data_IF_889176342091
#
_entry.id   IF_889176342091
#
_cell.length_a   1.000
_cell.length_b   1.000
_cell.length_c   1.000
_cell.angle_alpha   90.00
_cell.angle_beta   90.00
_cell.angle_gamma   90.00
#
_symmetry.space_group_name_H-M   'P 1'
#
loop_
_entity.id
_entity.type
_entity.pdbx_description
1 polymer ?
#
# COMPACT_ATOMS: atom_id res chain seq x y z
N UNK A 1 -12.61 -8.44 7.00
CA UNK A 1 -11.87 -9.35 7.33
C UNK A 1 -10.71 -9.25 6.22
N UNK A 2 -9.62 -9.56 6.32
CA UNK A 2 -8.35 -9.33 5.96
C UNK A 2 -6.80 -8.86 5.77
N UNK A 3 -6.24 -8.38 5.02
CA UNK A 3 -4.72 -8.41 5.32
C UNK A 3 -4.13 -6.41 5.41
N UNK A 4 -4.15 -6.19 6.59
CA UNK A 4 -3.50 -4.78 6.06
C UNK A 4 -1.77 -4.51 6.25
N UNK A 5 -1.17 -3.45 5.61
CA UNK A 5 -0.17 -3.27 4.87
C UNK A 5 -0.13 -2.00 5.84
N UNK A 6 1.15 -1.92 6.38
CA UNK A 6 1.36 -0.41 6.76
C UNK A 6 2.95 0.39 6.90
N UNK A 7 3.04 1.43 6.37
CA UNK A 7 4.37 1.50 5.84
C UNK A 7 5.04 1.90 7.27
N UNK A 8 6.72 1.84 7.63
CA UNK A 8 6.87 1.88 8.73
C UNK A 8 7.44 3.24 8.91
N UNK A 9 7.37 4.20 10.05
CA UNK A 9 8.03 5.48 9.95
C UNK A 9 9.13 5.29 10.25
N UNK A 10 9.99 6.54 9.60
CA UNK A 10 11.66 6.60 9.72
C UNK A 10 12.47 6.27 11.24
N UNK A 11 11.73 6.83 12.42
CA UNK A 11 12.21 6.83 13.58
C UNK A 11 10.71 6.70 14.52
N UNK A 12 11.13 7.03 15.54
CA UNK A 12 9.62 7.26 16.90
C UNK A 12 9.29 8.73 17.19
N UNK A 13 10.52 9.44 16.67
CA UNK A 13 10.36 10.82 16.15
C UNK A 13 9.99 11.34 15.28
N UNK A 14 10.37 11.34 14.27
CA UNK A 14 10.46 10.74 12.47
C UNK A 14 9.22 9.90 12.04
N UNK A 15 7.45 10.28 12.00
CA UNK A 15 6.38 9.79 11.80
C UNK A 15 6.27 9.81 9.97
N UNK A 16 7.35 10.30 9.49
CA UNK A 16 7.03 9.71 7.74
C UNK A 16 7.64 9.12 8.02
N UNK A 17 7.55 8.16 6.05
CA UNK A 17 7.41 6.40 5.96
C UNK A 17 8.67 6.15 5.35
N UNK A 18 9.62 5.83 5.49
CA UNK A 18 10.68 4.97 5.01
C UNK A 18 10.23 4.52 3.45
N UNK A 19 8.75 3.98 3.43
CA UNK A 19 8.37 4.10 1.87
C UNK A 19 6.92 4.01 1.99
N UNK A 20 6.07 4.46 1.34
CA UNK A 20 4.68 5.12 1.02
C UNK A 20 4.18 3.80 0.28
N UNK A 21 2.91 4.04 -0.08
CA UNK A 21 2.37 3.08 -1.23
C UNK A 21 2.57 4.17 -2.62
N UNK A 22 2.32 3.55 -3.80
CA UNK A 22 2.25 4.02 -4.87
C UNK A 22 1.02 5.20 -4.82
N UNK A 23 1.81 6.62 -5.23
CA UNK A 23 0.29 8.34 -5.09
C UNK A 23 -0.56 7.48 -6.28
N UNK A 24 -0.77 7.01 -7.01
CA UNK A 24 -1.78 6.69 -8.19
C UNK A 24 -2.69 5.37 -6.98
N UNK A 25 -2.35 5.36 -5.67
CA UNK A 25 -3.14 4.20 -5.07
C UNK A 25 -4.00 5.14 -4.11
N UNK A 26 -3.36 6.59 -3.46
CA UNK A 26 -3.83 6.95 -2.41
C UNK A 26 -5.22 7.98 -2.57
N UNK A 27 -5.74 7.39 -1.82
CA UNK A 27 -7.45 7.66 -1.79
C UNK A 27 -8.02 7.00 -3.34
N UNK A 28 -8.10 6.48 -4.16
CA UNK A 28 -8.35 5.73 -5.05
C UNK A 28 -9.98 4.98 -4.71
N UNK A 29 -10.69 4.37 -5.87
CA UNK A 29 -11.67 3.78 -5.49
C UNK A 29 -11.63 2.34 -5.42
N UNK A 30 -12.12 1.60 -4.60
CA UNK A 30 -11.70 0.21 -4.51
C UNK A 30 -11.66 -0.44 -5.58
N UNK A 31 -12.59 -0.28 -6.43
CA UNK A 31 -13.00 -1.04 -7.78
C UNK A 31 -11.73 -0.52 -8.77
N UNK A 32 -11.17 0.25 -8.81
CA UNK A 32 -9.82 0.94 -9.60
C UNK A 32 -8.60 0.32 -9.20
N UNK A 33 -8.42 0.24 -7.46
CA UNK A 33 -7.17 -0.44 -6.80
C UNK A 33 -6.96 -1.48 -7.32
N UNK A 34 -7.31 -2.66 -7.89
CA UNK A 34 -6.89 -3.85 -8.62
C UNK A 34 -6.52 -3.69 -10.17
N UNK A 35 -6.78 -2.45 -10.63
CA UNK A 35 -6.34 -2.47 -12.02
C UNK A 35 -5.32 -1.34 -11.93
N UNK A 36 -5.03 -0.89 -11.53
CA UNK A 36 -3.97 0.35 -11.06
C UNK A 36 -2.63 -0.41 -10.61
N UNK A 37 -2.99 -1.18 -9.71
CA UNK A 37 -1.80 -1.91 -8.45
C UNK A 37 -1.99 -3.45 -9.30
N UNK A 38 -2.21 -4.03 -10.46
CA UNK A 38 -2.57 -5.56 -10.62
C UNK A 38 -2.31 -6.54 -9.74
N UNK A 39 -3.02 -6.11 -8.04
CA UNK A 39 -3.17 -6.92 -7.52
C UNK A 39 -4.56 -7.35 -6.99
N UNK A 40 -5.34 -8.34 -7.30
CA UNK A 40 -6.69 -8.76 -7.40
C UNK A 40 -7.53 -8.19 -5.65
N UNK A 41 -6.89 -8.59 -4.75
CA UNK A 41 -7.90 -8.26 -3.72
C UNK A 41 -7.26 -7.18 -3.19
N UNK A 42 -6.87 -6.03 -3.48
CA UNK A 42 -6.24 -4.78 -3.12
C UNK A 42 -7.44 -4.12 -3.00
N UNK A 43 -7.75 -3.87 -1.83
CA UNK A 43 -9.53 -2.81 -1.98
C UNK A 43 -9.74 -1.69 -1.25
N UNK A 44 -8.69 -0.91 -0.58
CA UNK A 44 -7.86 -0.20 -0.06
C UNK A 44 -6.66 0.59 -0.23
N UNK A 45 -6.28 1.95 0.04
CA UNK A 45 -4.94 2.53 0.28
C UNK A 45 -5.56 3.64 0.43
N UNK A 46 -5.11 3.98 1.86
CA UNK A 46 -5.45 5.94 2.75
C UNK A 46 -4.70 6.76 1.75
N UNK A 47 -5.64 8.12 1.72
CA UNK A 47 -4.68 9.03 0.74
C UNK A 47 -3.73 9.28 1.07
N UNK A 48 -2.71 9.20 2.38
CA UNK A 48 -1.65 9.93 2.24
C UNK A 48 -0.42 8.48 2.36
N UNK A 49 -1.30 7.20 2.04
CA UNK A 49 -0.02 6.05 1.10
C UNK A 49 0.51 5.10 2.61
N UNK A 50 0.06 5.72 3.91
CA UNK A 50 0.56 4.45 4.68
C UNK A 50 0.04 3.37 4.87
N UNK A 51 -1.30 3.66 5.04
CA UNK A 51 -1.94 1.83 4.96
C UNK A 51 -2.25 1.37 4.07
N UNK A 52 -2.47 -0.31 3.40
CA UNK A 52 -3.25 -0.55 2.32
C UNK A 52 -3.90 -1.99 2.85
N UNK A 53 -5.04 -2.59 2.33
CA UNK A 53 -5.68 -3.67 2.66
C UNK A 53 -5.65 -4.75 1.89
N UNK A 54 -5.88 -5.93 1.52
CA UNK A 54 -5.93 -7.07 0.96
C UNK A 54 -6.43 -8.05 1.58
N UNK A 55 -7.41 -8.79 0.90
CA UNK A 55 -8.35 -9.99 1.54
C UNK A 55 -7.08 -11.09 1.55
N UNK A 56 -5.99 -11.35 1.38
CA UNK A 56 -5.47 -12.40 1.14
C UNK A 56 -3.85 -11.98 1.69
N UNK A 57 -3.23 -12.69 2.34
CA UNK A 57 -1.71 -12.50 3.21
C UNK A 57 -0.95 -12.44 1.55
N UNK A 58 -0.72 -13.19 0.46
CA UNK A 58 -0.07 -13.18 -0.69
C UNK A 58 0.06 -11.82 -1.33
N UNK A 59 -1.86 -10.75 -1.54
CA UNK A 59 -1.67 -9.87 -2.54
C UNK A 59 -1.21 -9.05 -1.35
N UNK A 60 -0.99 -8.94 -0.13
CA UNK A 60 -0.44 -8.14 1.13
C UNK A 60 0.91 -7.98 1.17
N UNK A 61 1.55 -9.31 0.62
CA UNK A 61 3.14 -9.43 0.32
C UNK A 61 3.93 -8.43 -0.85
N UNK A 62 2.47 -8.90 -1.80
CA UNK A 62 2.79 -8.19 -3.13
C UNK A 62 2.84 -6.85 -2.93
N UNK A 63 1.41 -6.53 -2.25
CA UNK A 63 1.48 -4.62 -2.44
C UNK A 63 2.68 -4.25 -1.60
N UNK A 64 3.80 -5.03 -0.39
CA UNK A 64 4.62 -4.45 0.00
C UNK A 64 5.75 -4.02 -0.84
N UNK A 65 6.09 -5.51 -1.47
CA UNK A 65 7.02 -6.05 -2.60
C UNK A 65 7.13 -4.78 -3.51
N UNK A 66 5.86 -4.47 -4.26
CA UNK A 66 4.95 -3.37 -5.34
C UNK A 66 5.61 -2.08 -5.15
N UNK A 67 5.32 -1.66 -3.23
CA UNK A 67 5.76 -0.57 -2.99
C UNK A 67 7.20 -0.10 -3.06
N UNK A 68 8.00 -0.80 -2.14
CA UNK A 68 9.57 -1.18 -1.94
C UNK A 68 10.17 -1.04 -3.64
N UNK A 69 9.88 -1.27 -4.83
CA UNK A 69 10.39 -1.89 -6.09
C UNK A 69 10.31 -0.50 -6.47
N UNK A 70 9.18 0.41 -6.14
CA UNK A 70 8.85 1.81 -7.05
C UNK A 70 9.23 2.59 -6.04
N UNK A 71 9.72 2.55 -4.56
CA UNK A 71 9.64 3.99 -3.74
C UNK A 71 11.09 4.50 -4.66
N UNK A 72 11.07 5.96 -5.08
CA UNK A 72 12.15 6.52 -5.24
C UNK A 72 12.30 6.45 -6.77
N UNK A 73 11.70 5.64 -7.54
CA UNK A 73 11.84 5.55 -9.06
C UNK A 73 11.28 6.30 -10.15
#
# INVERSE_FOLDING_TARGET
GGYSIQGVPVSMEDNSLVCDFPKEWWGAEAEELPKISGIVSLHFCHPNGFLAATDTLEDAVRAAEYAIERYGS
#
